data_IF_785258539175
#
_entry.id   IF_785258539175
#
_cell.length_a   1.000
_cell.length_b   1.000
_cell.length_c   1.000
_cell.angle_alpha   90.00
_cell.angle_beta   90.00
_cell.angle_gamma   90.00
#
_symmetry.space_group_name_H-M   'P 1'
#
loop_
_entity.id
_entity.type
_entity.pdbx_description
1 polymer ?
#
# COMPACT_ATOMS: atom_id res chain seq x y z
N UNK A 1 -19.67 7.95 -1.89
CA UNK A 1 -19.46 6.80 -2.84
C UNK A 1 -18.26 6.61 -2.62
N UNK A 2 -17.71 4.75 -2.88
CA UNK A 2 -16.97 5.00 -2.43
C UNK A 2 -15.70 4.12 -3.74
N UNK A 3 -14.64 3.51 -3.57
CA UNK A 3 -13.52 4.06 -4.63
C UNK A 3 -13.62 2.59 -5.68
N UNK A 4 -14.89 1.32 -4.77
CA UNK A 4 -14.71 0.61 -5.56
C UNK A 4 -16.11 0.90 -6.34
N UNK A 5 -17.15 1.77 -6.21
CA UNK A 5 -18.29 1.62 -7.01
C UNK A 5 -17.59 3.11 -7.94
N UNK A 6 -17.00 4.16 -7.56
CA UNK A 6 -16.65 5.04 -8.71
C UNK A 6 -16.03 4.10 -9.75
N UNK A 7 -15.42 3.25 -9.72
CA UNK A 7 -14.47 2.40 -11.04
C UNK A 7 -15.61 1.17 -11.47
N UNK A 8 -17.10 1.15 -10.90
CA UNK A 8 -17.83 0.12 -10.90
C UNK A 8 -17.21 -1.60 -10.62
N UNK A 9 -16.79 -1.38 -9.69
CA UNK A 9 -15.97 -2.84 -9.26
C UNK A 9 -16.80 -3.24 -8.22
N UNK A 10 -16.69 -4.46 -7.67
CA UNK A 10 -16.98 -5.33 -7.03
C UNK A 10 -16.38 -4.95 -5.40
N UNK A 11 -16.72 -4.59 -4.31
CA UNK A 11 -15.44 -4.09 -3.09
C UNK A 11 -15.32 -5.54 -2.83
N UNK A 12 -13.42 -5.43 -2.88
CA UNK A 12 -13.21 -7.24 -2.17
C UNK A 12 -11.43 -7.07 -2.42
N UNK A 13 -10.60 -7.12 -1.89
CA UNK A 13 -9.60 -7.54 -1.97
C UNK A 13 -9.09 -7.98 -3.23
N UNK A 14 -9.47 -9.04 -3.73
CA UNK A 14 -8.93 -9.58 -4.87
C UNK A 14 -9.77 -8.84 -6.11
N UNK A 15 -8.96 -7.81 -7.19
CA UNK A 15 -9.76 -7.06 -7.98
C UNK A 15 -9.44 -7.39 -9.36
N UNK A 16 -9.47 -7.03 -10.33
CA UNK A 16 -8.97 -6.93 -12.03
C UNK A 16 -8.18 -6.13 -12.09
N UNK A 17 -6.89 -5.77 -12.07
CA UNK A 17 -6.24 -4.20 -12.61
C UNK A 17 -6.67 -4.31 -13.86
N UNK A 18 -6.50 -5.25 -14.83
CA UNK A 18 -6.77 -4.53 -16.29
C UNK A 18 -8.42 -3.55 -16.20
N UNK A 19 -9.41 -4.45 -15.47
CA UNK A 19 -10.70 -3.63 -15.67
C UNK A 19 -9.98 -2.05 -14.95
N UNK A 20 -9.87 -2.36 -13.45
CA UNK A 20 -9.45 -1.21 -12.95
C UNK A 20 -8.28 -0.59 -13.82
N UNK A 21 -7.76 -0.48 -14.63
CA UNK A 21 -7.01 0.27 -15.31
C UNK A 21 -7.54 0.98 -16.77
N UNK A 22 -8.63 0.14 -17.04
CA UNK A 22 -9.48 0.57 -18.32
C UNK A 22 -10.33 2.07 -17.71
N UNK A 23 -11.02 1.35 -16.80
CA UNK A 23 -11.72 2.24 -16.21
C UNK A 23 -11.21 3.75 -15.49
N UNK A 24 -10.05 3.53 -14.94
CA UNK A 24 -9.14 5.00 -14.25
C UNK A 24 -8.93 5.72 -16.17
N UNK A 25 -8.54 5.11 -17.05
CA UNK A 25 -8.19 5.83 -18.47
C UNK A 25 -9.83 6.11 -18.80
N UNK A 26 -10.99 5.61 -18.72
CA UNK A 26 -11.98 5.78 -18.84
C UNK A 26 -12.65 7.49 -18.28
N UNK A 27 -12.70 7.72 -17.17
CA UNK A 27 -12.71 8.38 -16.31
C UNK A 27 -12.10 9.08 -16.32
N UNK A 28 -10.74 8.94 -16.00
CA UNK A 28 -9.63 10.19 -16.76
C UNK A 28 -9.94 11.03 -17.80
N UNK A 29 -10.16 10.19 -19.08
CA UNK A 29 -10.33 11.36 -20.22
C UNK A 29 -12.10 11.79 -19.86
N UNK A 30 -12.86 11.52 -19.02
CA UNK A 30 -14.09 11.63 -19.23
C UNK A 30 -13.95 13.31 -18.27
N UNK A 31 -12.71 13.18 -17.02
CA UNK A 31 -13.35 14.13 -16.48
C UNK A 31 -11.85 15.56 -16.18
N UNK A 32 -10.91 15.11 -17.70
CA UNK A 32 -9.21 15.55 -17.77
C UNK A 32 -9.93 17.42 -17.53
N UNK A 33 -9.25 17.88 -16.46
CA UNK A 33 -9.23 19.33 -16.81
C UNK A 33 -9.28 20.56 -17.43
N UNK A 34 -8.55 19.54 -19.01
CA UNK A 34 -8.82 20.31 -20.10
C UNK A 34 -9.81 20.40 -20.76
N UNK A 35 -10.99 19.36 -20.88
CA UNK A 35 -11.96 19.41 -21.45
C UNK A 35 -13.34 20.26 -20.98
N UNK A 36 -12.52 21.23 -19.84
CA UNK A 36 -13.53 21.89 -19.56
C UNK A 36 -12.63 23.49 -19.05
N UNK A 37 -11.35 23.62 -19.42
CA UNK A 37 -10.48 24.57 -19.69
C UNK A 37 -11.54 25.79 -20.18
N UNK A 38 -12.37 25.89 -20.92
CA UNK A 38 -13.06 26.73 -21.40
C UNK A 38 -14.76 26.80 -21.08
N UNK A 39 -14.99 25.99 -19.66
CA UNK A 39 -15.90 26.31 -19.10
C UNK A 39 -16.04 27.29 -18.19
N UNK A 40 -17.53 27.64 -17.32
CA UNK A 40 -17.11 28.51 -16.32
C UNK A 40 -16.27 28.33 -14.84
N UNK A 41 -15.90 29.01 -14.30
CA UNK A 41 -14.86 28.74 -13.23
C UNK A 41 -15.58 27.50 -12.36
N UNK A 42 -16.70 27.51 -11.56
CA UNK A 42 -17.26 26.61 -10.96
C UNK A 42 -16.88 25.16 -11.96
N UNK A 43 -17.48 24.94 -13.18
CA UNK A 43 -17.26 23.42 -13.76
C UNK A 43 -15.80 23.31 -14.11
N UNK A 44 -14.81 24.30 -13.81
CA UNK A 44 -13.42 23.99 -14.06
C UNK A 44 -12.90 23.45 -12.74
N UNK A 45 -13.39 23.89 -11.47
CA UNK A 45 -13.00 23.19 -10.06
C UNK A 45 -13.76 22.34 -9.79
N UNK A 46 -14.66 21.76 -10.36
CA UNK A 46 -15.53 20.68 -10.49
C UNK A 46 -14.79 19.36 -10.89
N UNK A 47 -14.00 20.12 -12.24
CA UNK A 47 -13.80 18.89 -13.22
C UNK A 47 -12.40 18.44 -12.20
N UNK A 48 -11.17 19.64 -11.70
CA UNK A 48 -10.11 19.33 -10.85
C UNK A 48 -10.52 18.64 -10.10
N UNK A 49 -11.44 18.47 -8.91
CA UNK A 49 -12.08 18.29 -7.86
C UNK A 49 -12.16 16.44 -7.89
N UNK A 50 -12.91 16.23 -9.02
CA UNK A 50 -12.99 14.88 -9.56
C UNK A 50 -11.86 14.20 -10.30
N UNK A 51 -10.96 15.24 -10.89
CA UNK A 51 -9.81 14.10 -11.61
C UNK A 51 -9.22 14.05 -10.12
N UNK A 52 -9.03 14.26 -9.04
CA UNK A 52 -8.32 14.33 -7.98
C UNK A 52 -8.65 12.57 -7.39
N UNK A 53 -9.84 13.29 -6.97
CA UNK A 53 -10.74 11.76 -6.50
C UNK A 53 -10.31 10.73 -7.36
N UNK A 54 -10.48 10.96 -8.76
CA UNK A 54 -9.80 9.74 -9.53
C UNK A 54 -8.66 9.26 -9.55
N UNK A 55 -7.62 10.11 -9.44
CA UNK A 55 -6.16 9.37 -8.62
C UNK A 55 -6.07 9.07 -7.49
N UNK A 56 -6.51 9.57 -6.49
CA UNK A 56 -6.40 8.64 -5.61
C UNK A 56 -7.07 7.70 -5.40
N UNK A 57 -8.15 7.51 -5.92
CA UNK A 57 -9.05 5.94 -5.95
C UNK A 57 -8.43 4.79 -6.43
N UNK A 58 -7.34 5.35 -7.99
CA UNK A 58 -6.62 4.40 -8.65
C UNK A 58 -5.57 4.16 -8.19
N UNK A 59 -4.83 5.18 -7.43
CA UNK A 59 -3.35 4.69 -6.47
C UNK A 59 -3.69 3.92 -5.46
N UNK A 60 -4.85 4.41 -4.68
CA UNK A 60 -5.61 3.31 -3.24
C UNK A 60 -5.82 2.48 -3.49
N UNK A 61 -6.20 1.87 -4.66
CA UNK A 61 -7.04 0.52 -5.14
C UNK A 61 -5.63 -0.42 -6.22
N UNK A 62 -5.12 0.14 -6.81
CA UNK A 62 -4.04 -0.14 -7.61
C UNK A 62 -2.57 -0.51 -6.21
N UNK A 63 -2.11 0.37 -5.68
CA UNK A 63 -1.64 -0.50 -3.96
C UNK A 63 -2.03 -1.47 -3.53
N UNK A 64 -1.70 -3.04 -3.06
CA UNK A 64 -2.00 -3.83 -2.41
C UNK A 64 -2.51 -3.42 -1.20
N UNK A 65 -1.21 -2.95 -0.28
CA UNK A 65 -1.49 -2.50 1.11
C UNK A 65 -2.33 -1.50 1.20
N UNK A 66 -2.51 -0.55 0.44
CA UNK A 66 -3.47 0.85 0.40
C UNK A 66 -4.84 0.60 -0.23
N UNK A 67 -5.00 -0.80 -0.90
CA UNK A 67 -6.33 -1.48 -0.70
C UNK A 67 -7.06 -1.68 0.69
N UNK A 68 -5.97 -2.96 1.10
CA UNK A 68 -6.37 -3.31 2.05
C UNK A 68 -6.93 -2.71 3.18
N UNK A 69 -6.01 -1.37 3.69
CA UNK A 69 -6.23 0.40 4.53
C UNK A 69 -7.39 0.51 3.93
N UNK A 70 -7.75 0.88 2.87
CA UNK A 70 -8.67 1.36 2.59
C UNK A 70 -10.38 0.13 2.54
N UNK A 71 -10.23 -0.92 2.41
CA UNK A 71 -11.52 -2.38 2.95
C UNK A 71 -11.22 -1.92 4.22
N UNK A 72 -10.44 -1.96 5.17
CA UNK A 72 -10.41 -1.79 6.62
C UNK A 72 -11.50 -0.13 7.20
N UNK A 73 -11.04 0.50 6.23
CA UNK A 73 -11.81 1.76 6.70
C UNK A 73 -13.30 1.99 6.27
N UNK A 74 -13.62 0.94 5.58
CA UNK A 74 -14.65 1.15 4.92
C UNK A 74 -15.72 0.02 5.78
N UNK A 75 -14.79 -0.53 7.04
CA UNK A 75 -15.64 -1.17 7.60
C UNK A 75 -15.07 -0.72 9.49
N UNK A 76 -15.09 0.38 9.12
CA UNK A 76 -14.42 1.29 10.49
C UNK A 76 -13.55 0.97 11.38
N UNK A 77 -12.43 0.24 10.72
CA UNK A 77 -11.31 0.13 11.07
C UNK A 77 -10.08 1.58 10.00
N UNK A 78 -10.34 2.50 11.27
CA UNK A 78 -8.82 3.83 10.13
C UNK A 78 -7.30 3.55 10.82
N UNK A 79 -6.92 3.19 9.90
CA UNK A 79 -5.03 2.74 10.25
C UNK A 79 -4.42 3.92 10.26
N UNK A 80 -4.80 5.04 9.72
CA UNK A 80 -4.13 6.68 9.13
C UNK A 80 -4.37 7.17 10.98
N UNK A 81 -5.22 6.82 11.84
CA UNK A 81 -5.69 7.35 13.35
C UNK A 81 -4.28 6.37 14.01
N UNK A 82 -3.24 6.95 14.66
CA UNK A 82 -2.44 6.58 15.25
C UNK A 82 -2.46 6.00 16.86
N UNK A 83 -3.70 5.96 17.15
CA UNK A 83 -4.23 5.37 18.66
C UNK A 83 -4.21 3.96 18.55
N UNK A 84 -4.08 3.33 17.65
CA UNK A 84 -3.66 1.74 17.69
C UNK A 84 -2.52 1.44 17.14
N UNK A 85 -1.53 1.96 18.18
CA UNK A 85 -0.15 1.14 17.76
C UNK A 85 -0.13 -0.13 17.86
N UNK A 86 1.20 -1.00 17.28
CA UNK A 86 1.26 -2.21 17.50
C UNK A 86 1.47 -2.58 18.70
N UNK A 87 0.78 -3.24 19.35
CA UNK A 87 1.00 -3.82 20.97
C UNK A 87 1.58 -5.27 21.05
N UNK A 88 2.01 -5.90 20.08
CA UNK A 88 2.40 -6.94 19.69
C UNK A 88 4.05 -6.93 20.22
N UNK A 89 4.51 -7.40 21.38
CA UNK A 89 6.23 -6.78 21.83
C UNK A 89 6.61 -7.90 20.75
N UNK A 90 6.26 -9.29 20.73
CA UNK A 90 7.23 -10.28 20.08
C UNK A 90 7.40 -9.21 18.62
N UNK A 91 6.81 -8.83 18.00
CA UNK A 91 6.61 -8.37 16.35
C UNK A 91 7.49 -7.20 16.44
N UNK A 92 7.81 -6.46 17.53
CA UNK A 92 8.38 -5.35 18.03
C UNK A 92 10.23 -5.64 17.93
N UNK A 93 10.17 -6.74 18.81
CA UNK A 93 11.63 -7.04 18.84
C UNK A 93 11.86 -7.90 17.87
N UNK A 94 11.44 -9.00 17.15
CA UNK A 94 11.55 -9.33 15.34
C UNK A 94 12.03 -8.25 14.61
N UNK A 95 11.44 -6.40 14.37
CA UNK A 95 11.68 -5.63 14.14
C UNK A 95 12.83 -4.59 14.54
N UNK A 96 13.42 -5.02 15.49
CA UNK A 96 14.35 -4.31 16.46
C UNK A 96 15.82 -5.48 15.64
N UNK A 97 15.93 -6.40 15.80
CA UNK A 97 16.53 -7.24 15.59
C UNK A 97 16.67 -8.01 13.62
N UNK A 98 15.48 -7.27 12.86
CA UNK A 98 15.77 -7.41 11.69
C UNK A 98 16.46 -5.86 11.32
N UNK A 99 16.85 -4.73 12.52
CA UNK A 99 16.69 -3.65 11.74
C UNK A 99 18.51 -3.17 12.17
N UNK A 100 18.60 -4.19 13.23
CA UNK A 100 20.05 -4.39 13.82
C UNK A 100 21.51 -5.23 12.85
N UNK A 101 20.41 -6.29 12.18
CA UNK A 101 21.05 -6.98 11.18
C UNK A 101 21.32 -6.32 10.10
N UNK A 102 20.31 -5.26 9.34
CA UNK A 102 20.39 -4.99 7.95
C UNK A 102 21.66 -3.68 8.74
N UNK A 103 21.87 -3.15 9.87
CA UNK A 103 22.89 -2.06 10.01
C UNK A 103 24.43 -2.67 10.01
N UNK A 104 24.02 -3.94 10.32
CA UNK A 104 25.79 -4.90 10.74
C UNK A 104 25.97 -5.43 8.89
N UNK A 105 25.18 -5.35 8.29
CA UNK A 105 25.56 -5.71 6.64
C UNK A 105 25.52 -4.74 5.78
N UNK A 106 25.18 -3.07 6.47
CA UNK A 106 25.95 -2.07 5.82
C UNK A 106 27.18 -2.01 6.21
N UNK A 107 27.34 -1.72 7.49
CA UNK A 107 28.72 -1.89 7.90
C UNK A 107 29.88 -2.59 6.97
N UNK A 108 29.32 -4.08 6.94
CA UNK A 108 30.69 -4.86 6.43
C UNK A 108 30.36 -4.86 4.95
N UNK A 109 29.16 -4.07 4.23
CA UNK A 109 28.90 -3.87 2.78
C UNK A 109 29.31 -4.67 2.12
N UNK A 110 28.82 -5.94 2.85
CA UNK A 110 28.44 -7.52 2.45
C UNK A 110 27.07 -7.72 1.59
N UNK A 111 27.15 -7.87 0.27
CA UNK A 111 26.47 -7.77 -1.06
C UNK A 111 25.90 -9.01 -1.35
N UNK A 112 26.66 -10.50 -0.57
CA UNK A 112 26.00 -11.64 -0.33
C UNK A 112 25.14 -11.54 0.84
N UNK A 113 25.35 -11.69 2.06
CA UNK A 113 24.61 -11.32 3.02
C UNK A 113 22.80 -10.46 2.80
N UNK A 114 22.96 -9.49 1.95
CA UNK A 114 22.53 -8.11 2.15
C UNK A 114 21.38 -8.80 0.86
N UNK A 115 21.76 -9.70 -0.01
CA UNK A 115 20.97 -10.61 -1.07
C UNK A 115 19.84 -11.36 -0.15
N UNK A 116 20.79 -12.22 0.66
CA UNK A 116 20.26 -13.56 1.63
C UNK A 116 19.07 -12.81 2.76
N UNK A 117 18.97 -11.70 2.88
CA UNK A 117 18.71 -10.61 3.81
C UNK A 117 17.14 -10.33 3.15
N UNK A 118 17.50 -9.73 1.93
CA UNK A 118 16.31 -9.27 1.46
C UNK A 118 15.08 -10.60 0.68
N UNK A 119 15.94 -11.14 0.04
CA UNK A 119 15.08 -13.03 0.00
C UNK A 119 14.35 -13.28 1.27
N UNK A 120 14.85 -13.25 2.66
CA UNK A 120 13.86 -13.73 4.28
C UNK A 120 13.05 -12.67 4.20
N UNK A 121 13.50 -11.36 3.98
CA UNK A 121 12.21 -9.95 4.22
C UNK A 121 10.94 -10.49 2.89
N UNK A 122 11.54 -10.22 2.23
CA UNK A 122 10.15 -10.46 1.13
C UNK A 122 9.28 -12.03 1.25
N UNK A 123 10.12 -13.08 1.66
CA UNK A 123 9.45 -14.45 2.07
C UNK A 123 8.27 -13.87 3.07
N UNK A 124 8.96 -13.26 3.90
CA UNK A 124 7.84 -12.81 5.19
C UNK A 124 6.92 -11.93 4.71
N UNK A 125 7.00 -10.68 3.62
CA UNK A 125 6.12 -10.11 3.22
C UNK A 125 5.14 -11.37 2.40
N UNK A 126 5.17 -11.81 1.60
CA UNK A 126 4.90 -12.66 1.06
C UNK A 126 3.60 -13.66 2.13
N UNK A 127 4.26 -13.97 2.85
CA UNK A 127 3.42 -14.99 3.95
C UNK A 127 2.41 -14.02 4.33
N UNK A 128 2.68 -12.69 5.27
CA UNK A 128 1.58 -12.16 5.72
C UNK A 128 0.91 -11.55 5.23
N UNK A 129 1.31 -11.13 3.52
CA UNK A 129 0.04 -10.54 2.47
C UNK A 129 -0.63 -11.72 2.42
N UNK A 130 -0.66 -12.73 2.37
CA UNK A 130 -1.39 -14.44 1.99
C UNK A 130 -2.27 -14.37 3.39
N UNK A 131 -1.83 -14.11 4.69
CA UNK A 131 -2.45 -14.05 5.65
C UNK A 131 -3.30 -12.71 5.91
N UNK A 132 -2.86 -11.94 5.57
CA UNK A 132 -3.91 -10.40 5.36
C UNK A 132 -5.21 -10.38 4.26
N UNK A 133 -5.13 -11.49 3.19
CA UNK A 133 -6.01 -11.58 2.44
C UNK A 133 -6.86 -12.42 2.64
N UNK A 134 -6.87 -14.12 3.54
CA UNK A 134 -7.29 -15.09 4.17
C UNK A 134 -8.49 -14.24 4.96
N UNK A 135 -7.67 -12.85 6.47
CA UNK A 135 -8.49 -12.26 6.86
C UNK A 135 -9.53 -11.44 6.75
N UNK A 136 -8.91 -10.63 6.02
CA UNK A 136 -9.84 -9.99 4.87
C UNK A 136 -11.18 -10.95 4.50
N UNK A 137 -10.76 -11.77 3.68
CA UNK A 137 -11.76 -12.25 2.75
C UNK A 137 -12.90 -12.79 4.15
N UNK A 138 -12.06 -13.61 5.04
CA UNK A 138 -13.18 -13.76 6.56
C UNK A 138 -13.41 -12.93 7.23
N UNK A 139 -13.45 -11.61 6.62
CA UNK A 139 -14.14 -10.57 7.58
C UNK A 139 -13.55 -10.52 8.98
N UNK A 140 -12.57 -10.78 8.78
CA UNK A 140 -11.59 -10.80 10.74
C UNK A 140 -11.13 -9.31 10.55
N UNK A 141 -11.53 -8.37 10.63
CA UNK A 141 -10.92 -6.85 10.22
C UNK A 141 -10.40 -6.51 11.30
N UNK A 142 -10.33 -6.65 12.48
CA UNK A 142 -9.39 -6.66 13.94
C UNK A 142 -7.88 -7.09 13.76
N UNK A 143 -7.83 -8.44 13.22
CA UNK A 143 -6.37 -9.36 12.38
C UNK A 143 -5.91 -8.82 11.56
N UNK A 144 -7.00 -8.88 10.63
CA UNK A 144 -6.68 -8.00 9.45
C UNK A 144 -5.89 -6.68 9.26
N UNK A 145 -6.32 -6.08 10.52
CA UNK A 145 -5.86 -4.31 11.00
C UNK A 145 -4.19 -4.49 11.33
N UNK A 146 -4.20 -5.30 12.43
CA UNK A 146 -3.05 -6.12 12.64
C UNK A 146 -1.81 -6.49 12.20
N UNK A 147 -2.34 -7.21 10.64
CA UNK A 147 -1.38 -7.55 9.68
C UNK A 147 -0.53 -6.54 8.83
N UNK A 148 -1.93 -5.88 8.67
CA UNK A 148 -1.70 -4.22 7.83
C UNK A 148 -0.70 -4.14 8.40
N UNK A 149 -0.91 -3.49 9.90
CA UNK A 149 0.15 -2.59 10.53
C UNK A 149 1.39 -3.50 10.65
N UNK A 150 1.72 -4.48 10.65
CA UNK A 150 2.60 -5.21 10.58
C UNK A 150 3.74 -5.71 9.26
N UNK A 151 2.81 -5.32 8.11
CA UNK A 151 3.00 -5.44 6.71
C UNK A 151 3.77 -3.69 6.83
N UNK A 152 2.83 -2.67 7.02
CA UNK A 152 4.05 -1.46 7.17
C UNK A 152 5.24 -1.46 7.43
N UNK A 153 5.51 -2.13 8.61
CA UNK A 153 6.77 -1.87 8.88
C UNK A 153 7.81 -2.82 8.08
N UNK A 154 7.39 -3.97 7.67
CA UNK A 154 8.19 -4.63 6.36
C UNK A 154 8.44 -3.59 5.32
N UNK A 155 7.20 -2.99 4.62
CA UNK A 155 7.41 -2.13 3.16
C UNK A 155 8.49 -1.18 3.94
N UNK A 156 8.20 -0.29 4.87
CA UNK A 156 9.09 0.33 5.23
C UNK A 156 10.78 -0.20 5.50
N UNK A 157 10.83 -1.25 6.07
CA UNK A 157 12.15 -2.29 6.07
C UNK A 157 12.64 -2.65 4.65
N UNK A 158 11.41 -3.37 3.28
CA UNK A 158 12.41 -3.05 2.23
C UNK A 158 12.70 -2.15 1.34
N UNK A 159 11.89 -1.23 1.53
CA UNK A 159 12.35 0.19 0.89
C UNK A 159 13.99 0.59 1.36
N UNK A 160 14.27 0.25 2.53
CA UNK A 160 15.61 0.57 3.59
C UNK A 160 16.81 -0.44 2.82
N UNK A 161 16.50 -1.58 2.53
CA UNK A 161 16.91 -2.73 1.52
C UNK A 161 17.36 -2.04 0.29
N UNK A 162 15.98 -1.79 0.16
CA UNK A 162 16.32 -1.26 -1.63
C UNK A 162 17.49 -0.18 -1.89
N UNK A 163 17.67 0.83 -0.68
CA UNK A 163 18.26 1.95 -0.38
C UNK A 163 19.90 1.49 -0.53
N UNK A 164 19.86 0.57 0.32
CA UNK A 164 21.53 -0.07 0.76
C UNK A 164 21.93 -0.78 -0.55
N UNK A 165 20.79 -1.60 -1.43
CA UNK A 165 21.45 -2.42 -2.30
C UNK A 165 21.83 -1.34 -3.40
N UNK A 166 20.95 0.07 -3.90
CA UNK A 166 21.29 0.80 -4.55
C UNK A 166 22.82 1.47 -3.99
N UNK A 167 23.12 1.42 -2.80
CA UNK A 167 24.43 2.22 -2.44
C UNK A 167 25.93 1.51 -2.57
N UNK A 168 25.63 0.21 -2.59
CA UNK A 168 26.22 -0.94 -2.80
C UNK A 168 27.17 -0.73 -4.11
N UNK A 169 25.74 -0.98 -4.95
CA UNK A 169 25.85 -1.16 -6.45
C UNK A 169 26.84 0.06 -7.02
N UNK A 170 26.85 1.74 -6.39
CA UNK A 170 27.52 2.58 -7.06
C UNK A 170 28.56 2.99 -6.14
N UNK A 171 29.47 1.97 -5.65
CA UNK A 171 30.69 1.49 -5.03
C UNK A 171 31.21 0.73 -5.95
#
# INVERSE_FOLDING_TARGET
MDYFTLFGLTPGYTLNTELLASRYQELQRQFHPDKYASRPQAEQLLAVSQSATINQAWQTLRHPLARAEYILSLNGFDLANEQHTVRDTAFLMEQLELREELDDIEQAKDGDKLEGFASRVKTMVKNRSAQMVQQLDARQWEQAADTVRKLRFLDKLQSQIEQLEEKLLDF
#
